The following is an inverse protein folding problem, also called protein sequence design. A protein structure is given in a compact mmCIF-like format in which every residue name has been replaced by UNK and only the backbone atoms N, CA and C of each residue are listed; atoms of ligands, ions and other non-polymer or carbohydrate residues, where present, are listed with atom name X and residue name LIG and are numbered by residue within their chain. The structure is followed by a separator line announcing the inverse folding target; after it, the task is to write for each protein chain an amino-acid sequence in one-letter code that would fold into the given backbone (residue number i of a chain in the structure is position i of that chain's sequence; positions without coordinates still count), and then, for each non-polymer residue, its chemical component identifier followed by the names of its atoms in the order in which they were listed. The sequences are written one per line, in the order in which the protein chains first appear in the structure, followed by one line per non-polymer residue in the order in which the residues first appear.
data_IF_019671525026
#
_entry.id   IF_019671525026
#
_cell.length_a   1.000
_cell.length_b   1.000
_cell.length_c   1.000
_cell.angle_alpha   90.00
_cell.angle_beta   90.00
_cell.angle_gamma   90.00
#
_symmetry.space_group_name_H-M   'P 1'
#
loop_
_entity.id
_entity.type
_entity.pdbx_description
1 polymer ?
#
# COMPACT_ATOMS: atom_id res chain seq x y z
N UNK A 1 34.02 33.14 12.07
CA UNK A 1 35.28 34.33 11.36
C UNK A 1 35.48 35.08 10.38
N UNK A 2 35.55 36.39 10.41
CA UNK A 2 35.90 37.59 9.62
C UNK A 2 35.04 37.99 8.33
N UNK A 3 33.84 39.27 8.42
CA UNK A 3 33.54 39.70 7.50
C UNK A 3 34.78 40.33 6.76
N UNK A 4 34.86 40.52 5.27
CA UNK A 4 35.61 41.92 4.43
C UNK A 4 35.57 41.74 3.49
N UNK A 5 34.33 42.85 2.71
CA UNK A 5 34.76 44.43 3.49
C UNK A 5 34.89 45.35 1.89
N UNK A 6 34.26 45.84 1.37
CA UNK A 6 34.98 47.03 0.44
C UNK A 6 35.73 47.84 0.09
N UNK A 7 36.25 48.43 -0.68
CA UNK A 7 37.18 49.46 -0.64
C UNK A 7 38.28 49.28 -2.10
N UNK A 8 38.65 50.41 -2.92
CA UNK A 8 39.25 52.08 -2.79
C UNK A 8 39.04 51.91 -4.21
N UNK A 9 38.24 52.72 -4.71
CA UNK A 9 38.49 54.36 -4.86
C UNK A 9 39.80 54.91 -5.45
N UNK A 10 40.13 55.16 -7.40
CA UNK A 10 41.04 56.52 -7.46
C UNK A 10 42.54 56.33 -7.19
N UNK A 11 43.20 56.22 -8.37
CA UNK A 11 44.27 57.75 -8.13
C UNK A 11 44.86 57.48 -9.74
N UNK A 12 45.03 59.03 -10.09
CA UNK A 12 46.41 59.53 -10.87
C UNK A 12 46.13 59.29 -12.61
N UNK A 13 45.74 60.30 -13.11
CA UNK A 13 45.97 61.15 -14.22
C UNK A 13 47.69 61.64 -14.37
N UNK A 14 48.26 60.87 -15.10
CA UNK A 14 49.84 61.62 -15.63
C UNK A 14 49.73 61.79 -17.41
N UNK A 15 49.11 62.49 -17.87
CA UNK A 15 49.78 63.35 -18.43
C UNK A 15 51.46 62.99 -19.17
N UNK A 16 51.41 62.47 -20.34
CA UNK A 16 52.03 62.58 -21.66
C UNK A 16 51.21 61.89 -22.58
N UNK A 17 50.84 63.40 -23.54
CA UNK A 17 51.50 64.17 -24.13
C UNK A 17 52.99 63.55 -25.38
N UNK A 18 51.98 63.62 -26.44
CA UNK A 18 52.47 63.70 -27.88
C UNK A 18 53.49 62.39 -28.56
N UNK A 19 53.81 61.64 -29.58
CA UNK A 19 52.78 63.03 -30.89
C UNK A 19 52.10 61.88 -31.92
N UNK A 20 51.05 62.57 -32.80
CA UNK A 20 50.44 61.91 -33.74
C UNK A 20 51.71 61.30 -34.77
N UNK A 21 51.93 60.61 -35.10
CA UNK A 21 52.40 59.35 -36.33
C UNK A 21 51.15 59.44 -37.16
N UNK A 22 51.11 60.56 -38.08
CA UNK A 22 50.34 59.99 -39.79
C UNK A 22 51.17 59.04 -40.52
N UNK A 23 51.07 57.88 -40.44
CA UNK A 23 51.43 56.83 -41.72
C UNK A 23 50.65 56.98 -42.44
N UNK A 24 50.60 57.42 -43.66
CA UNK A 24 49.39 57.76 -45.21
C UNK A 24 50.62 56.09 -45.74
N UNK A 25 49.84 55.12 -45.53
CA UNK A 25 49.85 53.98 -46.35
C UNK A 25 48.84 53.80 -47.50
N UNK A 26 48.75 54.79 -48.57
CA UNK A 26 47.83 54.22 -49.59
C UNK A 26 47.74 52.70 -50.16
N UNK A 27 47.00 52.29 -50.55
CA UNK A 27 46.59 51.50 -50.72
C UNK A 27 46.85 49.75 -51.15
N UNK A 28 46.05 49.26 -49.64
CA UNK A 28 45.66 47.65 -49.82
C UNK A 28 44.53 47.56 -50.17
N UNK A 29 43.66 47.05 -51.43
CA UNK A 29 42.95 46.81 -51.18
C UNK A 29 41.68 46.21 -50.26
N UNK A 30 40.69 47.43 -49.89
CA UNK A 30 40.14 46.29 -49.09
C UNK A 30 38.24 45.37 -48.91
N UNK A 31 38.89 44.94 -50.08
CA UNK A 31 37.70 44.09 -51.02
C UNK A 31 38.14 42.74 -50.47
N UNK A 32 39.38 42.08 -50.42
CA UNK A 32 40.37 40.59 -50.07
C UNK A 32 40.12 40.47 -48.67
N UNK A 33 40.71 40.68 -47.79
CA UNK A 33 40.53 40.48 -46.36
C UNK A 33 39.10 40.75 -45.64
N UNK A 34 37.88 41.55 -46.04
CA UNK A 34 36.67 41.24 -45.96
C UNK A 34 35.90 40.17 -47.04
N UNK A 35 36.17 40.01 -47.85
CA UNK A 35 35.64 38.34 -48.02
C UNK A 35 36.42 37.29 -47.79
N UNK A 36 37.31 37.01 -47.04
CA UNK A 36 38.18 36.30 -45.83
C UNK A 36 37.16 35.90 -44.92
N UNK A 37 37.18 37.10 -44.07
CA UNK A 37 36.58 36.90 -42.94
C UNK A 37 35.23 36.81 -42.91
N UNK A 38 34.71 36.93 -43.80
CA UNK A 38 33.00 36.34 -44.13
C UNK A 38 32.51 34.88 -44.57
N UNK A 39 33.98 34.19 -45.29
CA UNK A 39 33.63 32.82 -45.14
C UNK A 39 34.27 32.29 -44.24
N UNK A 40 35.26 33.08 -43.21
CA UNK A 40 35.72 32.57 -41.83
C UNK A 40 34.38 31.94 -40.90
N UNK A 41 33.65 33.60 -41.12
CA UNK A 41 32.44 33.41 -40.15
C UNK A 41 31.05 32.46 -40.67
N UNK A 42 30.90 32.42 -42.19
CA UNK A 42 30.21 31.39 -42.27
C UNK A 42 30.35 30.46 -42.01
N UNK A 43 31.90 29.56 -42.40
CA UNK A 43 32.36 28.42 -42.02
C UNK A 43 32.10 28.17 -40.62
N UNK A 44 32.57 29.24 -39.60
CA UNK A 44 31.87 28.70 -38.00
C UNK A 44 30.91 28.73 -37.80
N UNK A 45 29.35 29.52 -38.13
CA UNK A 45 28.19 29.04 -38.64
C UNK A 45 27.81 28.50 -39.10
N UNK A 46 27.97 27.20 -39.55
CA UNK A 46 27.72 26.12 -40.51
C UNK A 46 28.53 25.29 -39.30
N UNK A 47 29.74 24.97 -38.76
CA UNK A 47 30.06 24.33 -37.43
C UNK A 47 29.34 24.56 -36.11
N UNK A 48 29.11 25.43 -35.80
CA UNK A 48 28.29 25.84 -34.47
C UNK A 48 27.10 25.14 -34.99
N UNK A 49 26.02 25.40 -36.08
CA UNK A 49 25.12 25.00 -36.58
C UNK A 49 24.78 23.12 -36.51
N UNK A 50 25.75 22.04 -36.88
CA UNK A 50 26.01 21.38 -36.78
C UNK A 50 26.79 20.78 -35.32
N UNK A 51 26.81 21.82 -34.89
CA UNK A 51 27.02 21.30 -33.27
C UNK A 51 26.29 21.45 -32.35
N UNK A 52 25.34 22.61 -32.54
CA UNK A 52 23.78 22.72 -31.93
C UNK A 52 22.76 21.76 -33.10
N UNK A 53 22.90 20.98 -33.83
CA UNK A 53 22.34 20.17 -34.23
C UNK A 53 22.26 18.61 -33.58
N UNK A 54 23.49 18.35 -33.34
CA UNK A 54 24.38 16.71 -32.26
C UNK A 54 23.53 17.08 -31.16
N UNK A 55 24.17 18.53 -30.35
CA UNK A 55 23.80 18.30 -29.13
C UNK A 55 22.18 18.21 -29.03
N UNK A 56 21.32 19.03 -30.04
CA UNK A 56 20.05 19.05 -30.12
C UNK A 56 19.40 17.44 -29.71
N UNK A 57 19.80 16.79 -30.55
CA UNK A 57 19.90 14.93 -31.29
C UNK A 57 20.04 14.36 -29.95
N UNK A 58 21.37 14.59 -29.11
CA UNK A 58 21.73 14.21 -27.82
C UNK A 58 20.68 14.38 -26.98
N UNK A 59 19.98 15.61 -26.48
CA UNK A 59 19.12 15.94 -25.96
C UNK A 59 18.02 15.33 -25.99
N UNK A 60 17.81 14.86 -27.12
CA UNK A 60 16.53 13.67 -27.59
C UNK A 60 16.14 13.24 -27.10
N UNK A 61 17.19 12.21 -27.42
CA UNK A 61 17.79 10.88 -27.14
C UNK A 61 18.06 10.87 -25.73
N UNK A 62 18.39 11.29 -25.04
CA UNK A 62 18.74 11.58 -23.38
C UNK A 62 17.54 11.19 -22.91
N UNK A 63 15.82 12.20 -23.36
CA UNK A 63 15.34 12.27 -22.74
C UNK A 63 13.84 11.37 -23.16
N UNK A 64 14.21 10.75 -24.24
CA UNK A 64 13.58 9.59 -24.63
C UNK A 64 14.03 8.46 -23.33
N UNK A 65 15.24 8.24 -23.55
CA UNK A 65 15.90 7.15 -22.27
C UNK A 65 15.48 7.06 -21.26
N UNK A 66 15.58 8.25 -20.62
CA UNK A 66 15.07 8.99 -19.64
C UNK A 66 13.57 8.53 -19.00
N UNK A 67 12.51 8.93 -20.03
CA UNK A 67 10.91 8.69 -19.96
C UNK A 67 10.76 7.07 -20.12
N UNK A 68 11.54 6.27 -20.68
CA UNK A 68 11.66 4.52 -21.07
C UNK A 68 12.17 4.13 -19.94
N UNK A 69 13.02 4.51 -19.04
CA UNK A 69 13.65 4.11 -17.57
C UNK A 69 12.72 4.12 -16.60
N UNK A 70 11.63 5.46 -16.79
CA UNK A 70 11.02 6.42 -15.74
C UNK A 70 9.40 5.47 -15.94
N UNK A 71 9.48 4.82 -17.01
CA UNK A 71 7.97 3.89 -17.31
C UNK A 71 8.30 2.77 -16.82
N UNK A 72 9.80 1.77 -16.99
CA UNK A 72 10.06 0.72 -17.10
C UNK A 72 10.12 0.61 -15.19
N UNK A 73 10.84 1.63 -14.43
CA UNK A 73 10.52 1.61 -13.15
C UNK A 73 9.01 1.70 -12.51
N UNK A 74 8.30 1.79 -12.68
CA UNK A 74 6.57 2.80 -12.35
C UNK A 74 6.08 1.28 -12.65
N UNK A 75 6.40 0.46 -13.87
CA UNK A 75 6.32 -0.66 -13.99
C UNK A 75 6.20 -1.57 -13.39
N UNK A 76 7.60 -1.82 -13.14
CA UNK A 76 8.29 -2.63 -12.11
C UNK A 76 7.76 -2.57 -11.11
N UNK A 77 7.69 -1.49 -10.29
CA UNK A 77 7.07 -1.05 -8.94
C UNK A 77 5.71 -0.99 -8.59
N UNK A 78 4.71 -0.64 -9.66
CA UNK A 78 3.56 -1.02 -9.15
C UNK A 78 3.32 -2.27 -9.38
N UNK A 79 3.87 -3.33 -10.14
CA UNK A 79 3.77 -4.99 -10.12
C UNK A 79 4.45 -5.77 -8.47
N UNK A 80 5.42 -4.73 -8.25
CA UNK A 80 6.07 -5.39 -6.85
C UNK A 80 4.60 -4.60 -5.75
N UNK A 81 4.54 -4.27 -5.33
CA UNK A 81 3.58 -3.34 -4.93
C UNK A 81 2.31 -3.98 -5.23
N UNK A 82 1.64 -4.10 -6.07
CA UNK A 82 0.02 -5.37 -6.19
C UNK A 82 0.75 -6.47 -5.51
N UNK A 83 1.90 -7.44 -5.94
CA UNK A 83 1.71 -8.62 -5.33
C UNK A 83 2.30 -8.24 -3.57
N UNK A 84 2.98 -7.33 -3.23
CA UNK A 84 3.00 -7.06 -1.76
C UNK A 84 1.79 -7.09 -0.63
N UNK A 85 0.84 -6.05 -1.72
CA UNK A 85 -0.43 -6.09 -1.45
C UNK A 85 -1.19 -7.40 -0.90
N UNK A 86 -1.33 -8.19 -2.23
CA UNK A 86 -1.63 -9.73 -2.08
C UNK A 86 -1.11 -10.54 -1.40
N UNK A 87 -0.07 -10.53 -0.98
CA UNK A 87 0.74 -11.44 0.28
C UNK A 87 0.19 -10.62 1.62
N UNK A 88 0.16 -9.82 2.18
CA UNK A 88 -0.34 -8.77 2.73
C UNK A 88 -1.82 -9.23 3.04
N UNK A 89 -2.27 -9.42 2.15
CA UNK A 89 -3.87 -9.63 2.54
C UNK A 89 -3.82 -11.16 2.92
N UNK A 90 -3.08 -12.15 2.01
CA UNK A 90 -3.44 -13.63 2.13
C UNK A 90 -2.69 -13.74 3.80
N UNK A 91 -1.82 -13.30 4.22
CA UNK A 91 -1.10 -12.92 5.27
C UNK A 91 -2.35 -13.04 6.49
N UNK A 92 -3.07 -11.86 6.57
CA UNK A 92 -4.09 -11.32 6.97
C UNK A 92 -5.16 -12.41 7.15
N UNK A 93 -5.56 -12.99 6.40
CA UNK A 93 -6.91 -13.51 5.97
C UNK A 93 -6.39 -14.93 6.77
N UNK A 94 -5.53 -15.61 6.32
CA UNK A 94 -4.96 -16.71 6.72
C UNK A 94 -4.59 -16.90 8.69
N UNK A 95 -4.19 -16.03 8.76
CA UNK A 95 -4.38 -15.30 10.57
C UNK A 95 -5.68 -15.25 11.22
N UNK A 96 -6.61 -14.61 10.52
CA UNK A 96 -8.39 -14.44 10.86
C UNK A 96 -8.79 -15.70 10.81
N UNK A 97 -9.06 -16.23 9.92
CA UNK A 97 -9.20 -17.87 9.53
C UNK A 97 -8.70 -18.34 10.80
N UNK A 98 -7.67 -18.73 11.18
CA UNK A 98 -7.01 -19.81 11.73
C UNK A 98 -7.46 -19.09 13.51
N UNK A 99 -7.77 -17.50 13.84
CA UNK A 99 -8.29 -17.40 15.15
C UNK A 99 -9.84 -18.11 14.77
N UNK A 100 -10.71 -17.35 13.85
CA UNK A 100 -12.14 -18.02 13.86
C UNK A 100 -12.16 -19.73 14.41
N UNK A 101 -11.10 -20.25 13.10
CA UNK A 101 -11.57 -21.74 13.56
C UNK A 101 -11.26 -22.17 15.26
N UNK A 102 -9.79 -21.34 15.04
CA UNK A 102 -9.70 -21.87 17.06
C UNK A 102 -10.84 -21.65 18.05
N UNK A 103 -11.84 -20.47 17.70
CA UNK A 103 -12.88 -20.23 18.11
C UNK A 103 -14.13 -21.18 17.91
N UNK A 104 -14.46 -21.23 16.62
CA UNK A 104 -15.16 -22.46 16.44
C UNK A 104 -14.96 -23.79 17.44
N UNK A 105 -13.57 -24.66 17.80
CA UNK A 105 -13.19 -25.39 17.46
C UNK A 105 -13.76 -25.12 19.80
N UNK A 106 -13.07 -24.14 20.28
CA UNK A 106 -13.08 -23.94 21.49
C UNK A 106 -14.84 -23.84 21.72
N UNK A 107 -15.64 -23.11 21.18
CA UNK A 107 -17.30 -23.49 21.82
C UNK A 107 -17.82 -24.70 21.28
N UNK A 108 -17.24 -25.78 20.36
CA UNK A 108 -17.88 -26.72 20.19
C UNK A 108 -17.80 -27.68 21.37
N UNK A 109 -16.40 -27.20 21.74
CA UNK A 109 -15.53 -28.08 23.08
C UNK A 109 -16.57 -28.12 24.10
N UNK A 110 -17.10 -26.76 24.13
CA UNK A 110 -18.18 -26.07 24.99
C UNK A 110 -19.43 -26.73 25.33
N UNK A 111 -19.95 -26.49 24.16
CA UNK A 111 -21.30 -27.31 23.93
C UNK A 111 -20.91 -28.62 24.20
N UNK A 112 -20.55 -29.55 23.55
CA UNK A 112 -19.98 -30.76 24.22
C UNK A 112 -20.21 -31.52 25.40
N UNK A 113 -19.48 -30.55 26.10
CA UNK A 113 -19.12 -30.29 27.78
C UNK A 113 -20.28 -30.19 28.47
N UNK A 114 -21.40 -29.31 27.84
CA UNK A 114 -22.89 -28.55 28.70
C UNK A 114 -23.49 -30.06 28.24
N UNK A 115 -23.59 -30.43 27.06
CA UNK A 115 -24.61 -31.67 26.90
C UNK A 115 -24.26 -32.54 27.98
N UNK A 116 -22.73 -33.19 28.11
CA UNK A 116 -22.48 -33.93 28.64
C UNK A 116 -23.40 -33.85 29.75
N UNK A 117 -23.04 -32.95 30.80
CA UNK A 117 -23.69 -32.42 32.19
C UNK A 117 -25.14 -32.19 32.47
N UNK A 118 -25.56 -31.61 31.41
CA UNK A 118 -27.27 -31.74 31.74
C UNK A 118 -27.51 -33.15 31.27
N UNK A 119 -27.43 -33.84 30.43
CA UNK A 119 -27.73 -35.63 30.49
C UNK A 119 -27.09 -36.01 31.69
N UNK A 120 -26.36 -35.81 32.96
CA UNK A 120 -26.04 -36.08 34.10
C UNK A 120 -27.01 -35.51 34.61
N UNK A 121 -27.73 -34.05 34.69
CA UNK A 121 -28.61 -33.12 35.47
C UNK A 121 -30.02 -34.32 35.51
N UNK A 122 -30.15 -34.32 34.49
CA UNK A 122 -31.40 -35.17 33.94
C UNK A 122 -31.11 -36.74 34.64
N UNK A 123 -30.32 -37.44 34.46
CA UNK A 123 -30.28 -38.72 35.08
C UNK A 123 -30.35 -39.09 36.62
N UNK A 124 -30.17 -37.77 37.18
CA UNK A 124 -29.57 -37.84 38.90
C UNK A 124 -31.56 -37.50 39.63
N UNK A 125 -32.12 -36.49 38.47
CA UNK A 125 -33.53 -36.09 39.01
C UNK A 125 -34.34 -35.84 37.82
N UNK A 126 -35.30 -36.59 37.42
CA UNK A 126 -36.18 -36.10 36.20
C UNK A 126 -36.90 -35.31 36.62
N UNK A 127 -37.18 -34.80 37.50
CA UNK A 127 -38.28 -33.66 37.99
C UNK A 127 -37.63 -32.28 37.43
N UNK A 128 -36.52 -32.20 37.70
CA UNK A 128 -35.93 -30.56 36.58
C UNK A 128 -36.32 -30.54 35.31
N UNK A 129 -36.66 -29.18 35.12
CA UNK A 129 -37.51 -28.64 33.99
C UNK A 129 -35.76 -28.41 32.89
N UNK A 130 -35.37 -29.22 32.04
CA UNK A 130 -34.38 -29.00 31.00
C UNK A 130 -34.74 -27.92 29.91
N UNK A 131 -35.71 -28.10 29.90
CA UNK A 131 -36.48 -27.86 28.05
C UNK A 131 -35.62 -26.80 27.74
N UNK A 132 -35.47 -25.47 28.19
CA UNK A 132 -35.35 -23.68 27.94
C UNK A 132 -33.57 -24.35 27.78
N UNK A 133 -32.96 -25.28 28.68
CA UNK A 133 -31.61 -25.35 28.51
C UNK A 133 -31.31 -25.98 27.47
N UNK A 134 -32.19 -27.02 26.72
CA UNK A 134 -31.69 -27.69 25.70
C UNK A 134 -32.26 -26.96 24.25
N UNK A 135 -33.19 -25.74 24.78
CA UNK A 135 -33.26 -25.06 23.44
C UNK A 135 -32.70 -23.81 23.08
N UNK A 136 -31.50 -23.59 24.14
CA UNK A 136 -30.34 -22.70 24.16
C UNK A 136 -29.10 -23.21 23.52
N UNK A 137 -28.75 -24.58 23.83
CA UNK A 137 -28.11 -25.42 23.73
C UNK A 137 -27.98 -25.68 21.85
N UNK A 138 -29.13 -25.67 21.41
CA UNK A 138 -29.76 -26.24 20.35
C UNK A 138 -29.42 -25.39 19.21
N UNK A 139 -30.09 -23.64 20.20
CA UNK A 139 -30.04 -22.26 19.15
C UNK A 139 -28.14 -22.17 19.04
N UNK A 140 -27.55 -22.46 20.04
CA UNK A 140 -25.91 -22.14 20.04
C UNK A 140 -25.14 -23.16 18.82
N UNK A 141 -25.95 -24.07 18.82
CA UNK A 141 -25.48 -25.02 17.87
C UNK A 141 -25.57 -24.99 16.43
N UNK A 142 -26.57 -24.28 16.31
CA UNK A 142 -26.78 -24.08 14.72
C UNK A 142 -26.61 -22.67 14.15
N UNK A 143 -26.10 -21.60 15.26
CA UNK A 143 -25.51 -20.42 15.41
C UNK A 143 -23.80 -21.00 14.56
N UNK A 144 -23.55 -21.71 15.22
CA UNK A 144 -21.67 -22.15 15.10
C UNK A 144 -21.59 -23.09 13.87
N UNK A 145 -22.76 -23.77 13.47
CA UNK A 145 -22.90 -24.09 12.08
C UNK A 145 -23.32 -22.89 11.25
N UNK A 146 -23.70 -22.31 11.58
CA UNK A 146 -23.96 -21.14 10.22
C UNK A 146 -22.37 -20.58 10.32
N UNK A 147 -21.64 -19.89 11.68
CA UNK A 147 -20.41 -19.14 11.60
C UNK A 147 -19.39 -20.14 10.79
N UNK A 148 -19.59 -21.41 10.82
CA UNK A 148 -18.66 -22.61 10.77
C UNK A 148 -18.61 -22.35 8.66
N UNK A 149 -19.85 -22.63 8.40
CA UNK A 149 -20.33 -22.28 6.82
C UNK A 149 -19.60 -21.28 6.36
N UNK A 150 -20.01 -20.02 6.95
CA UNK A 150 -19.76 -18.52 6.14
C UNK A 150 -18.34 -18.38 6.10
N UNK A 151 -17.31 -19.13 7.71
CA UNK A 151 -16.21 -18.94 7.24
C UNK A 151 -15.41 -20.15 6.19
N UNK A 152 -16.31 -21.03 6.26
CA UNK A 152 -15.63 -21.87 4.80
C UNK A 152 -15.69 -20.80 3.21
N UNK A 153 -16.74 -20.32 3.41
CA UNK A 153 -16.91 -19.84 1.99
C UNK A 153 -16.29 -18.70 1.89
N UNK A 154 -15.71 -17.78 2.84
CA UNK A 154 -14.99 -17.12 2.93
C UNK A 154 -13.68 -16.92 2.55
N UNK A 155 -12.86 -18.28 2.83
CA UNK A 155 -11.93 -18.75 2.58
C UNK A 155 -11.76 -19.38 0.98
N UNK A 156 -13.06 -19.75 0.46
CA UNK A 156 -13.45 -19.67 -0.76
C UNK A 156 -12.85 -18.31 -1.72
N UNK A 157 -13.98 -17.20 -0.92
CA UNK A 157 -14.17 -15.69 -1.66
C UNK A 157 -12.60 -15.05 -1.35
N UNK A 158 -11.98 -15.57 -0.43
CA UNK A 158 -10.62 -14.76 -0.73
C UNK A 158 -9.44 -14.78 -1.47
N UNK A 159 -10.16 -16.53 -2.27
CA UNK A 159 -8.72 -16.77 -2.91
C UNK A 159 -9.29 -16.15 -4.67
N UNK A 160 -10.68 -16.48 -4.34
CA UNK A 160 -11.35 -15.70 -5.96
C UNK A 160 -10.61 -14.24 -6.12
N UNK A 161 -10.43 -13.58 -4.92
CA UNK A 161 -10.22 -11.67 -4.89
C UNK A 161 -8.68 -11.41 -5.04
N UNK A 162 -7.68 -12.46 -4.72
CA UNK A 162 -6.51 -12.08 -5.16
C UNK A 162 -6.50 -12.58 -6.42
N UNK A 163 -7.05 -13.55 -6.92
CA UNK A 163 -6.96 -13.65 -8.67
C UNK A 163 -7.93 -12.28 -9.67
N UNK A 164 -8.77 -11.47 -9.07
CA UNK A 164 -9.50 -10.96 -9.71
C UNK A 164 -8.87 -9.04 -9.81
N UNK A 165 -9.61 -8.14 -10.94
CA UNK A 165 -9.52 -7.43 -11.80
C UNK A 165 -9.28 -6.34 -10.69
N UNK A 166 -10.32 -6.39 -9.84
CA UNK A 166 -11.11 -5.31 -8.97
C UNK A 166 -11.03 -5.75 -7.69
N UNK A 167 -9.54 -5.83 -6.93
CA UNK A 167 -9.91 -6.31 -5.58
C UNK A 167 -10.40 -5.08 -4.21
N UNK A 168 -10.33 -4.08 -4.47
CA UNK A 168 -11.05 -2.94 -3.65
C UNK A 168 -12.25 -3.20 -3.06
N UNK A 169 -13.29 -3.47 -3.91
CA UNK A 169 -14.99 -3.12 -3.58
C UNK A 169 -14.90 -4.88 -3.01
N UNK A 170 -14.24 -5.77 -3.49
CA UNK A 170 -14.27 -7.20 -3.02
C UNK A 170 -13.57 -7.25 -1.60
N UNK A 171 -12.42 -6.54 -1.11
CA UNK A 171 -11.97 -6.57 -0.10
C UNK A 171 -13.13 -6.08 1.11
N UNK A 172 -14.10 -5.03 0.80
CA UNK A 172 -14.94 -4.53 1.32
C UNK A 172 -16.12 -5.91 1.84
N UNK A 173 -16.22 -6.31 0.80
CA UNK A 173 -17.41 -7.50 1.18
C UNK A 173 -16.82 -9.06 1.85
N UNK A 174 -15.14 -9.17 1.51
CA UNK A 174 -15.02 -10.09 2.68
C UNK A 174 -15.00 -10.12 4.40
N UNK A 175 -14.46 -8.33 4.61
CA UNK A 175 -14.57 -7.60 5.54
C UNK A 175 -16.08 -7.90 6.16
N UNK A 176 -16.80 -7.61 5.19
CA UNK A 176 -18.16 -7.82 6.06
C UNK A 176 -18.57 -8.85 6.76
N UNK A 177 -18.07 -9.94 5.64
CA UNK A 177 -18.73 -11.37 5.86
C UNK A 177 -17.65 -11.64 7.03
N UNK A 178 -16.35 -11.33 7.37
CA UNK A 178 -15.45 -11.69 8.93
C UNK A 178 -16.09 -10.73 10.24
N UNK A 179 -16.86 -10.07 9.51
CA UNK A 179 -17.47 -8.81 10.90
C UNK A 179 -18.96 -9.82 11.13
N UNK A 180 -19.56 -10.52 10.07
CA UNK A 180 -20.58 -11.14 10.36
C UNK A 180 -20.55 -12.72 11.35
N UNK A 181 -19.37 -13.40 10.79
CA UNK A 181 -18.99 -14.37 11.47
C UNK A 181 -18.54 -13.78 12.79
N UNK A 182 -18.00 -13.26 13.15
CA UNK A 182 -17.39 -12.37 14.17
C UNK A 182 -18.36 -12.43 15.61
N UNK A 183 -19.46 -11.63 14.76
CA UNK A 183 -20.57 -10.96 15.82
C UNK A 183 -21.33 -12.26 15.74
N UNK A 184 -21.58 -13.67 15.29
CA UNK A 184 -22.10 -14.72 15.36
C UNK A 184 -21.20 -15.01 16.24
N UNK A 185 -19.93 -15.56 15.94
CA UNK A 185 -19.09 -16.23 17.28
C UNK A 185 -19.61 -15.55 18.41
N UNK A 186 -19.91 -14.11 18.57
CA UNK A 186 -19.73 -13.18 20.00
C UNK A 186 -21.46 -14.09 20.50
N UNK A 187 -22.13 -14.60 19.80
CA UNK A 187 -23.80 -14.32 20.05
C UNK A 187 -23.70 -15.75 20.58
N UNK A 188 -23.45 -16.99 19.87
CA UNK A 188 -23.07 -18.30 20.50
C UNK A 188 -22.28 -18.22 21.73
N UNK A 189 -21.33 -17.48 21.62
CA UNK A 189 -20.48 -17.05 23.92
C UNK A 189 -21.68 -16.54 24.19
N UNK A 190 -22.74 -15.82 23.64
CA UNK A 190 -23.42 -15.16 25.14
C UNK A 190 -24.31 -16.46 25.35
N UNK A 191 -25.34 -17.03 24.34
CA UNK A 191 -25.97 -17.76 24.82
C UNK A 191 -25.77 -19.19 25.74
N UNK A 192 -24.01 -19.51 25.46
CA UNK A 192 -23.30 -20.47 26.40
C UNK A 192 -23.04 -20.41 27.77
N UNK A 193 -23.02 -18.71 27.59
CA UNK A 193 -22.99 -18.00 29.16
C UNK A 193 -24.20 -18.14 30.12
N UNK A 194 -25.26 -17.81 29.21
CA UNK A 194 -26.58 -17.90 29.70
C UNK A 194 -26.80 -19.09 30.13
N UNK A 195 -26.63 -20.25 29.86
CA UNK A 195 -26.71 -21.88 29.81
C UNK A 195 -25.74 -21.89 31.12
N UNK A 196 -24.87 -21.83 31.15
CA UNK A 196 -24.20 -22.10 31.99
C UNK A 196 -24.65 -21.26 33.76
N UNK A 197 -24.73 -20.45 33.49
CA UNK A 197 -26.14 -19.44 34.46
C UNK A 197 -27.19 -20.58 35.03
N UNK A 198 -28.01 -21.15 33.82
CA UNK A 198 -28.91 -21.76 34.06
C UNK A 198 -28.43 -22.98 34.59
N UNK A 199 -27.34 -23.92 33.89
CA UNK A 199 -27.14 -25.17 34.70
C UNK A 199 -26.24 -24.76 36.16
N UNK A 200 -25.82 -23.72 36.43
CA UNK A 200 -25.70 -23.62 38.01
C UNK A 200 -26.75 -23.44 38.67
N UNK A 201 -27.38 -22.70 38.36
CA UNK A 201 -28.97 -22.36 38.88
C UNK A 201 -29.58 -24.03 40.18
N UNK A 202 -29.45 -24.91 38.82
CA UNK A 202 -30.48 -26.07 38.90
C UNK A 202 -29.40 -27.02 40.21
N UNK A 203 -27.88 -26.42 40.13
CA UNK A 203 -27.39 -27.68 41.28
C UNK A 203 -27.42 -26.83 42.61
N UNK A 204 -27.30 -25.49 42.90
CA UNK A 204 -27.49 -24.73 43.74
C UNK A 204 -29.11 -24.89 44.98
N UNK A 205 -30.21 -25.12 43.99
CA UNK A 205 -31.62 -25.13 44.83
C UNK A 205 -31.96 -26.17 45.45
N UNK A 206 -31.15 -27.26 45.48
CA UNK A 206 -31.50 -28.56 46.13
C UNK A 206 -31.32 -29.03 47.58
N UNK A 207 -30.71 -27.63 48.40
CA UNK A 207 -30.45 -27.60 49.63
C UNK A 207 -31.33 -27.37 50.34
N UNK A 208 -32.38 -27.25 50.05
CA UNK A 208 -33.14 -26.86 51.80
C UNK A 208 -33.92 -28.36 51.95
#
# INVERSE_FOLDING_TARGET
MKKIGFLLAAFILFFFLSPRVLAECTTCSPTQVQQETNQEVENQEMENNLSLGELRRNVIEKRETIRERIQERQATMAARLAEQKRERVRTFFGRLTQRFQAAINRLERLITRMESRLAKIEENDEEIETKEIRENLDEAKDKLAEASAALSEAKTSVEDILNGDNPQEMFQEVRDLLKGIKDELVEVHRILVQVIGEMKGLRVGQGE
#
